data_IF_267819848187
#
_entry.id   IF_267819848187
#
_cell.length_a   1.000
_cell.length_b   1.000
_cell.length_c   1.000
_cell.angle_alpha   90.00
_cell.angle_beta   90.00
_cell.angle_gamma   90.00
#
_symmetry.space_group_name_H-M   'P 1'
#
loop_
_entity.id
_entity.type
_entity.pdbx_description
1 polymer ?
#
# COMPACT_ATOMS: atom_id res chain seq x y z
N UNK A 1 -18.98 -16.90 -14.57
CA UNK A 1 -19.94 -16.60 -15.46
C UNK A 1 -19.69 -15.69 -16.16
N UNK A 2 -20.38 -15.61 -17.17
CA UNK A 2 -20.01 -14.53 -18.70
C UNK A 2 -21.07 -13.00 -18.39
N UNK A 3 -20.14 -12.20 -19.06
CA UNK A 3 -21.24 -10.59 -18.71
C UNK A 3 -22.60 -11.21 -18.53
N UNK A 4 -23.49 -10.50 -17.91
CA UNK A 4 -25.03 -10.64 -18.18
C UNK A 4 -25.36 -9.71 -19.23
N UNK A 5 -26.68 -10.24 -20.08
CA UNK A 5 -26.97 -9.00 -20.92
C UNK A 5 -26.17 -8.24 -21.99
N UNK A 6 -24.89 -9.18 -22.24
CA UNK A 6 -24.07 -8.69 -22.83
C UNK A 6 -24.49 -7.85 -24.43
N UNK A 7 -25.18 -7.99 -25.00
CA UNK A 7 -26.35 -7.86 -26.14
C UNK A 7 -26.37 -6.04 -25.61
N UNK A 8 -27.08 -5.50 -24.65
CA UNK A 8 -27.41 -4.54 -24.15
C UNK A 8 -26.27 -3.12 -24.12
N UNK A 9 -24.61 -3.82 -23.95
CA UNK A 9 -23.96 -2.89 -23.45
C UNK A 9 -23.12 -1.97 -24.72
N UNK A 10 -23.12 -0.82 -24.39
CA UNK A 10 -22.76 0.22 -25.33
C UNK A 10 -21.38 0.61 -24.94
N UNK A 11 -20.35 0.80 -25.80
CA UNK A 11 -19.06 1.37 -25.67
C UNK A 11 -19.01 2.74 -25.72
N UNK A 12 -18.58 3.16 -24.67
CA UNK A 12 -18.35 4.73 -24.07
C UNK A 12 -17.46 5.33 -25.23
N UNK A 13 -17.42 6.53 -25.61
CA UNK A 13 -16.63 7.01 -26.71
C UNK A 13 -14.97 6.57 -26.22
N UNK A 14 -14.52 6.72 -24.62
CA UNK A 14 -12.75 6.24 -24.27
C UNK A 14 -13.06 5.28 -24.49
N UNK A 15 -13.84 4.33 -24.40
CA UNK A 15 -13.67 2.43 -24.45
C UNK A 15 -13.24 2.67 -25.84
N UNK A 16 -13.83 3.27 -26.72
CA UNK A 16 -13.44 2.76 -28.29
C UNK A 16 -12.21 3.84 -28.64
N UNK A 17 -11.71 4.47 -27.92
CA UNK A 17 -10.30 4.84 -28.34
C UNK A 17 -9.18 4.47 -27.72
N UNK A 18 -10.25 3.64 -26.40
CA UNK A 18 -8.76 2.71 -26.10
C UNK A 18 -8.78 1.35 -26.45
N UNK A 19 -9.84 0.86 -27.14
CA UNK A 19 -9.47 -0.42 -27.90
C UNK A 19 -8.84 -0.11 -29.31
N UNK A 20 -9.08 1.29 -30.01
CA UNK A 20 -7.96 0.98 -31.49
C UNK A 20 -6.17 1.73 -30.56
N UNK A 21 -6.46 2.44 -30.05
CA UNK A 21 -5.05 2.39 -29.30
C UNK A 21 -4.19 1.34 -29.13
N UNK A 22 -5.15 0.17 -28.48
CA UNK A 22 -4.45 -1.04 -27.23
C UNK A 22 -4.22 -1.79 -28.32
N UNK A 23 -5.10 -2.31 -29.31
CA UNK A 23 -5.84 -3.66 -30.06
C UNK A 23 -5.51 -3.45 -31.19
N UNK A 24 -5.84 -2.32 -31.95
CA UNK A 24 -5.56 -1.73 -33.16
C UNK A 24 -6.63 -2.29 -33.82
N UNK A 25 -7.95 -2.46 -33.59
CA UNK A 25 -9.25 -3.02 -34.20
C UNK A 25 -9.95 -1.13 -34.31
N UNK A 26 -10.36 -1.64 -35.73
CA UNK A 26 -10.85 -0.64 -36.91
C UNK A 26 -12.64 -0.25 -36.03
N UNK A 27 -12.97 0.74 -36.34
CA UNK A 27 -14.28 1.16 -35.94
C UNK A 27 -15.42 0.33 -36.86
N UNK A 28 -15.16 -0.19 -37.91
CA UNK A 28 -15.83 -1.10 -38.43
C UNK A 28 -16.37 -2.48 -38.04
N UNK A 29 -15.48 -2.97 -37.18
CA UNK A 29 -15.36 -4.46 -36.41
C UNK A 29 -15.02 -4.22 -35.28
N UNK A 30 -15.32 -3.32 -34.51
CA UNK A 30 -15.76 -3.01 -32.81
C UNK A 30 -16.69 -3.46 -32.65
N UNK A 31 -17.57 -3.20 -32.70
CA UNK A 31 -19.23 -3.73 -32.37
C UNK A 31 -19.17 -5.76 -32.10
N UNK A 32 -18.68 -6.91 -33.52
CA UNK A 32 -18.39 -7.99 -33.11
C UNK A 32 -17.55 -8.35 -32.15
N UNK A 33 -16.42 -7.48 -32.90
CA UNK A 33 -15.34 -7.58 -31.93
C UNK A 33 -15.37 -7.98 -30.12
N UNK A 34 -16.37 -6.61 -29.73
CA UNK A 34 -16.85 -6.29 -28.35
C UNK A 34 -17.66 -7.49 -28.47
N UNK A 35 -18.78 -8.23 -29.13
CA UNK A 35 -19.66 -9.04 -28.92
C UNK A 35 -18.82 -10.22 -28.78
N UNK A 36 -18.13 -10.59 -29.59
CA UNK A 36 -17.35 -11.99 -29.13
C UNK A 36 -16.43 -11.82 -27.87
N UNK A 37 -15.97 -10.45 -27.87
CA UNK A 37 -15.31 -10.55 -26.30
C UNK A 37 -15.97 -10.51 -25.23
N UNK A 38 -17.21 -9.84 -24.89
CA UNK A 38 -18.23 -9.95 -23.81
C UNK A 38 -18.88 -11.25 -23.31
N UNK A 39 -18.91 -12.67 -24.51
CA UNK A 39 -19.84 -13.43 -24.66
C UNK A 39 -18.55 -14.10 -24.08
N UNK A 40 -17.28 -13.91 -24.23
CA UNK A 40 -16.24 -15.17 -23.39
C UNK A 40 -15.74 -14.47 -22.08
N UNK A 41 -15.55 -13.66 -22.02
CA UNK A 41 -15.14 -12.30 -20.63
C UNK A 41 -16.06 -12.95 -19.01
N UNK A 42 -15.42 -13.30 -18.13
CA UNK A 42 -15.43 -14.18 -16.85
C UNK A 42 -15.63 -13.06 -15.88
N UNK A 43 -16.67 -12.56 -15.36
CA UNK A 43 -16.58 -11.72 -14.23
C UNK A 43 -15.10 -12.52 -13.20
N UNK A 44 -14.21 -11.05 -12.91
CA UNK A 44 -13.19 -11.04 -11.83
C UNK A 44 -13.03 -10.55 -10.62
N UNK A 45 -13.77 -9.11 -10.62
CA UNK A 45 -14.10 -8.54 -9.67
C UNK A 45 -15.39 -7.25 -9.26
N UNK A 46 -15.30 -6.66 -8.37
CA UNK A 46 -16.46 -5.37 -8.68
C UNK A 46 -15.28 -4.12 -8.19
N UNK A 47 -15.41 -3.28 -8.50
CA UNK A 47 -14.52 -1.97 -8.56
C UNK A 47 -15.63 -1.21 -7.47
N UNK A 48 -16.96 -1.06 -7.61
CA UNK A 48 -17.81 -0.55 -7.23
C UNK A 48 -19.19 -1.17 -6.95
N UNK A 49 -20.19 -0.93 -6.51
CA UNK A 49 -22.01 -1.35 -6.80
C UNK A 49 -22.36 -1.44 -8.04
N UNK A 50 -21.74 -0.59 -8.60
CA UNK A 50 -21.97 -0.56 -10.12
C UNK A 50 -21.22 -0.80 -11.06
N UNK A 51 -20.28 -1.15 -10.75
CA UNK A 51 -19.05 -0.97 -11.66
C UNK A 51 -18.26 -2.77 -11.55
N UNK A 52 -18.36 -3.02 -12.91
CA UNK A 52 -17.82 -4.42 -12.68
C UNK A 52 -16.11 -4.82 -13.71
N UNK A 53 -15.77 -5.52 -13.49
CA UNK A 53 -14.52 -6.02 -14.16
C UNK A 53 -14.80 -7.21 -14.40
N UNK A 54 -14.60 -7.22 -15.91
CA UNK A 54 -14.47 -8.94 -16.64
C UNK A 54 -13.10 -8.97 -16.95
N UNK A 55 -13.09 -9.94 -17.13
CA UNK A 55 -11.51 -10.59 -17.80
C UNK A 55 -11.65 -11.92 -19.45
N UNK A 56 -10.78 -11.60 -20.28
CA UNK A 56 -10.98 -12.76 -21.07
C UNK A 56 -9.50 -12.31 -21.87
N UNK A 57 -8.82 -13.97 -21.37
CA UNK A 57 -7.28 -14.08 -21.93
C UNK A 57 -6.43 -12.99 -21.04
N UNK A 58 -5.81 -12.10 -21.72
CA UNK A 58 -5.06 -10.93 -21.53
C UNK A 58 -5.58 -9.75 -21.37
N UNK A 59 -6.98 -9.69 -21.04
CA UNK A 59 -8.24 -8.29 -21.71
C UNK A 59 -8.32 -8.18 -20.31
N UNK A 60 -8.51 -7.34 -19.29
CA UNK A 60 -9.43 -6.67 -18.44
C UNK A 60 -10.61 -5.62 -19.31
N UNK A 61 -11.92 -6.02 -18.64
CA UNK A 61 -13.19 -5.14 -19.24
C UNK A 61 -13.89 -4.53 -17.83
N UNK A 62 -13.54 -2.94 -18.27
CA UNK A 62 -14.30 -2.15 -17.30
C UNK A 62 -15.72 -2.21 -17.91
N UNK A 63 -16.59 -2.45 -16.99
CA UNK A 63 -18.36 -2.57 -17.30
C UNK A 63 -19.04 -1.60 -16.09
N UNK A 64 -20.05 -1.13 -16.53
CA UNK A 64 -21.43 -0.67 -15.50
C UNK A 64 -22.51 -1.01 -16.04
N UNK A 65 -22.51 -1.72 -15.22
CA UNK A 65 -23.62 -2.86 -14.85
C UNK A 65 -25.41 -2.40 -15.03
N UNK A 66 -25.20 -1.04 -14.40
CA UNK A 66 -26.26 -0.44 -14.37
C UNK A 66 -26.81 0.31 -15.61
N UNK A 67 -25.93 1.42 -16.37
CA UNK A 67 -25.97 1.76 -17.14
C UNK A 67 -25.67 1.09 -18.71
N UNK A 68 -25.44 0.00 -18.58
CA UNK A 68 -24.79 -1.09 -19.86
C UNK A 68 -23.91 -0.27 -20.57
N UNK A 69 -23.24 0.38 -20.21
CA UNK A 69 -21.49 1.10 -20.73
C UNK A 69 -20.30 0.22 -20.24
N UNK A 70 -19.85 0.01 -21.44
CA UNK A 70 -18.39 -0.15 -21.56
C UNK A 70 -16.98 1.35 -21.60
N UNK A 71 -16.74 1.14 -20.21
CA UNK A 71 -15.92 2.37 -19.51
C UNK A 71 -15.24 2.36 -20.13
N UNK A 72 -14.26 0.95 -20.19
CA UNK A 72 -12.66 1.25 -20.25
C UNK A 72 -12.03 0.01 -20.56
N UNK A 73 -11.23 -0.81 -21.34
CA UNK A 73 -9.88 -1.92 -21.50
C UNK A 73 -9.17 -1.62 -21.24
N UNK A 74 -8.81 -2.84 -21.00
CA UNK A 74 -6.69 -2.67 -20.74
C UNK A 74 -6.28 -4.15 -21.61
N UNK A 75 -5.01 -4.19 -22.10
CA UNK A 75 -4.40 -5.14 -21.88
C UNK A 75 -3.68 -4.98 -20.66
N UNK A 76 -4.40 -6.11 -20.35
CA UNK A 76 -3.39 -7.26 -19.06
C UNK A 76 -2.48 -7.32 -20.53
N UNK A 77 -1.01 -6.95 -20.62
CA UNK A 77 0.49 -7.19 -20.82
C UNK A 77 0.74 -8.38 -20.28
N UNK A 78 1.20 -9.17 -20.87
CA UNK A 78 1.29 -10.95 -20.32
C UNK A 78 2.34 -10.61 -18.46
N UNK A 79 1.63 -11.06 -17.21
CA UNK A 79 2.12 -11.04 -16.07
C UNK A 79 3.18 -11.04 -15.84
N UNK A 80 3.99 -11.32 -16.92
CA UNK A 80 5.46 -11.28 -16.90
C UNK A 80 6.48 -9.67 -17.04
N UNK A 81 5.50 -8.68 -17.16
CA UNK A 81 6.43 -7.27 -17.54
C UNK A 81 5.86 -5.83 -16.78
N UNK A 82 5.27 -6.23 -15.38
CA UNK A 82 5.86 -5.25 -14.40
C UNK A 82 6.04 -6.22 -13.17
N UNK A 83 6.95 -7.01 -13.03
CA UNK A 83 8.24 -7.68 -12.14
C UNK A 83 9.26 -7.28 -12.84
N UNK A 84 9.16 -6.58 -14.22
CA UNK A 84 10.82 -6.18 -14.45
C UNK A 84 10.81 -5.54 -12.81
N UNK A 85 11.49 -5.74 -11.76
CA UNK A 85 12.38 -5.05 -11.55
C UNK A 85 12.72 -4.34 -11.95
N UNK A 86 12.56 -2.54 -11.89
CA UNK A 86 14.26 -1.94 -12.28
C UNK A 86 15.22 -2.44 -12.04
N UNK A 87 16.19 -3.29 -12.46
CA UNK A 87 16.92 -3.21 -11.89
C UNK A 87 17.78 -2.38 -12.15
N UNK A 88 18.02 -1.94 -10.73
CA UNK A 88 18.44 -0.69 -10.47
C UNK A 88 20.31 -0.99 -10.89
N UNK A 89 20.52 -0.12 -11.54
CA UNK A 89 21.86 0.04 -11.83
C UNK A 89 22.67 -0.33 -10.09
N UNK A 90 24.02 -1.10 -10.21
CA UNK A 90 24.18 -1.91 -9.33
C UNK A 90 24.78 -0.74 -8.47
N UNK A 91 25.80 0.24 -9.09
CA UNK A 91 25.82 1.70 -8.25
C UNK A 91 24.97 2.13 -7.70
N UNK A 92 23.56 2.65 -8.47
CA UNK A 92 22.48 3.14 -7.37
C UNK A 92 21.82 2.26 -6.36
N UNK A 93 21.75 0.89 -6.37
CA UNK A 93 21.76 -0.59 -5.73
C UNK A 93 22.40 0.01 -4.40
N UNK A 94 23.75 -0.02 -4.39
CA UNK A 94 24.98 -0.08 -3.37
C UNK A 94 24.06 1.30 -2.93
N UNK A 95 24.15 2.66 -3.27
CA UNK A 95 24.10 3.76 -2.50
C UNK A 95 22.62 3.90 -2.25
N UNK A 96 21.55 2.96 -2.57
CA UNK A 96 20.43 3.26 -1.81
C UNK A 96 20.63 2.93 -0.48
N UNK A 97 21.04 1.08 -0.51
CA UNK A 97 21.34 0.04 0.52
C UNK A 97 22.31 0.88 1.41
N UNK A 98 22.88 1.52 1.08
CA UNK A 98 24.06 2.15 2.00
C UNK A 98 23.18 3.45 2.56
N UNK A 99 22.35 4.11 1.99
CA UNK A 99 21.60 5.10 2.42
C UNK A 99 20.20 4.14 3.47
N UNK A 100 19.78 3.34 3.14
CA UNK A 100 18.73 2.61 3.67
C UNK A 100 19.42 2.50 4.99
N UNK A 101 20.83 1.50 5.00
CA UNK A 101 21.03 1.18 6.32
C UNK A 101 21.80 2.08 7.33
N UNK A 102 22.27 3.22 6.55
CA UNK A 102 22.60 4.83 7.68
C UNK A 102 21.58 5.09 8.13
N UNK A 103 19.94 5.12 7.56
CA UNK A 103 18.81 5.61 7.85
C UNK A 103 18.28 4.35 9.20
N UNK A 104 18.21 3.43 8.91
CA UNK A 104 17.92 2.04 9.74
C UNK A 104 18.82 2.47 11.53
N UNK A 105 20.26 2.96 11.18
CA UNK A 105 21.24 3.18 12.41
C UNK A 105 20.74 4.75 12.95
N UNK A 106 20.05 5.58 12.10
CA UNK A 106 20.02 6.92 12.97
C UNK A 106 18.78 6.82 13.45
N UNK A 107 17.75 5.95 13.18
CA UNK A 107 16.74 5.93 13.87
C UNK A 107 16.93 5.07 15.01
N UNK A 108 17.51 3.85 15.34
CA UNK A 108 18.13 3.12 16.22
C UNK A 108 18.63 4.52 17.21
N UNK A 109 19.99 4.92 16.90
CA UNK A 109 20.50 5.79 17.85
C UNK A 109 19.56 7.12 18.37
N UNK A 110 18.48 7.34 17.43
CA UNK A 110 17.62 8.50 17.95
C UNK A 110 16.68 7.71 19.12
N UNK A 111 16.14 6.70 19.22
CA UNK A 111 15.34 5.96 19.84
C UNK A 111 16.06 5.46 21.13
N UNK A 112 16.97 5.45 20.94
CA UNK A 112 17.88 4.72 21.88
C UNK A 112 18.55 6.16 23.00
N UNK A 113 19.00 7.32 22.30
CA UNK A 113 18.92 7.97 23.08
C UNK A 113 17.57 9.22 24.08
N UNK A 114 16.45 8.88 23.24
CA UNK A 114 15.10 9.23 24.02
C UNK A 114 14.78 8.23 25.08
N UNK A 115 15.08 7.12 25.47
CA UNK A 115 14.84 5.64 25.91
C UNK A 115 15.85 6.06 26.87
N UNK A 116 17.01 6.04 26.74
CA UNK A 116 18.25 6.35 27.95
C UNK A 116 17.89 7.24 28.74
N UNK A 117 17.18 9.09 27.85
CA UNK A 117 17.17 9.82 28.79
C UNK A 117 15.62 9.65 29.65
N UNK A 118 14.33 8.92 29.35
CA UNK A 118 13.50 8.58 29.72
C UNK A 118 13.85 7.55 31.15
N UNK A 119 14.64 6.64 30.80
CA UNK A 119 15.30 5.87 31.89
C UNK A 119 15.91 6.34 33.05
N UNK A 120 16.65 7.07 32.77
CA UNK A 120 17.37 8.10 33.44
C UNK A 120 16.50 8.74 34.90
N UNK A 121 15.42 9.53 34.00
CA UNK A 121 14.29 10.17 34.85
C UNK A 121 13.96 9.07 35.38
N UNK A 122 12.99 8.35 34.92
CA UNK A 122 12.71 7.32 36.51
C UNK A 122 13.61 6.46 37.01
N UNK A 123 14.64 6.41 37.02
CA UNK A 123 16.08 6.05 37.91
C UNK A 123 15.87 6.76 38.46
N UNK A 124 15.52 8.41 38.76
CA UNK A 124 15.71 9.73 39.67
C UNK A 124 15.00 9.67 40.43
N UNK A 125 13.67 9.90 40.00
CA UNK A 125 12.25 9.44 40.40
C UNK A 125 12.13 8.66 41.35
N UNK A 126 12.65 7.32 41.12
CA UNK A 126 12.75 6.12 42.15
C UNK A 126 13.46 6.09 43.30
N UNK A 127 14.71 6.94 42.93
CA UNK A 127 15.37 7.54 43.89
C UNK A 127 15.04 8.34 44.98
N UNK A 128 13.90 9.53 44.30
CA UNK A 128 13.39 10.27 45.05
C UNK A 128 13.16 9.97 46.48
N UNK A 129 11.48 8.71 45.56
CA UNK A 129 10.73 7.45 46.27
C UNK A 129 11.61 7.66 47.61
N UNK A 130 12.78 6.57 47.48
CA UNK A 130 13.22 5.61 47.89
C UNK A 130 13.63 6.59 49.22
N UNK A 131 13.80 7.77 48.80
CA UNK A 131 14.40 8.97 50.38
C UNK A 131 13.36 9.51 50.83
N UNK A 132 12.13 9.45 50.83
CA UNK A 132 10.77 10.62 50.87
C UNK A 132 10.93 10.04 52.35
N UNK A 133 10.86 10.91 52.91
CA UNK A 133 9.92 10.45 54.11
C UNK A 133 8.45 11.46 54.64
N UNK A 134 8.36 12.10 53.86
CA UNK A 134 7.22 12.40 53.47
C UNK A 134 6.40 12.09 52.47
N UNK A 135 5.08 10.98 52.27
CA UNK A 135 4.77 10.84 50.73
C UNK A 135 3.90 12.11 50.28
N UNK A 136 3.87 13.15 50.77
CA UNK A 136 2.93 14.39 49.60
C UNK A 136 2.73 14.44 48.30
N UNK A 137 4.41 13.74 47.56
CA UNK A 137 4.48 13.94 46.15
C UNK A 137 4.72 12.34 45.83
N UNK A 138 4.88 11.69 46.20
CA UNK A 138 4.85 9.88 45.83
C UNK A 138 3.95 9.63 44.84
N UNK A 139 2.74 9.76 44.67
CA UNK A 139 1.60 10.03 43.91
C UNK A 139 2.29 10.34 42.27
N UNK A 140 2.08 11.79 42.24
CA UNK A 140 2.82 12.53 41.41
C UNK A 140 4.05 11.94 40.89
N UNK A 141 5.08 11.29 41.25
CA UNK A 141 5.73 10.68 40.92
C UNK A 141 5.97 9.70 40.12
N UNK A 142 5.15 8.62 40.83
CA UNK A 142 4.90 7.44 40.44
C UNK A 142 4.40 7.20 38.89
N UNK A 143 3.01 8.63 38.80
CA UNK A 143 2.41 9.27 37.59
C UNK A 143 3.05 9.25 36.75
N UNK A 144 4.60 10.03 37.00
CA UNK A 144 5.33 10.79 36.05
C UNK A 144 6.57 9.71 35.69
N UNK A 145 6.63 8.36 36.30
CA UNK A 145 6.89 6.90 36.29
C UNK A 145 6.06 6.75 35.17
N UNK A 146 4.77 6.15 35.22
CA UNK A 146 3.73 5.58 34.36
C UNK A 146 4.19 6.32 32.77
N UNK A 147 3.72 7.58 32.72
CA UNK A 147 4.62 8.48 31.81
C UNK A 147 5.39 8.12 30.65
N UNK A 148 6.42 8.13 31.33
CA UNK A 148 7.53 7.97 30.77
C UNK A 148 8.21 6.66 30.21
N UNK A 149 7.35 5.30 31.17
CA UNK A 149 7.25 4.29 30.37
C UNK A 149 6.86 4.14 29.34
N UNK A 150 4.85 4.64 29.39
CA UNK A 150 4.10 4.59 28.17
C UNK A 150 5.12 5.62 27.07
N UNK A 151 5.44 6.74 27.17
CA UNK A 151 6.12 7.15 26.00
C UNK A 151 7.63 6.27 25.55
N UNK A 152 8.17 5.56 26.76
CA UNK A 152 9.64 4.78 26.20
C UNK A 152 8.45 3.55 25.32
N UNK A 153 7.34 2.82 25.77
CA UNK A 153 6.85 1.91 24.50
C UNK A 153 6.22 2.48 22.99
N UNK A 154 5.43 3.94 23.35
CA UNK A 154 5.47 4.43 22.19
C UNK A 154 7.26 4.66 20.89
N UNK A 155 7.91 5.03 21.54
CA UNK A 155 8.85 5.32 20.99
C UNK A 155 9.28 4.15 20.06
N UNK A 156 9.27 2.76 20.85
CA UNK A 156 10.25 2.14 20.72
C UNK A 156 9.03 0.92 19.43
N UNK A 157 8.12 1.38 19.88
CA UNK A 157 6.71 0.72 19.08
C UNK A 157 7.10 1.52 17.40
N UNK A 158 7.23 2.90 17.42
CA UNK A 158 7.38 3.47 16.14
C UNK A 158 9.05 3.44 15.62
N UNK A 159 9.94 3.03 15.84
CA UNK A 159 10.94 2.43 15.87
C UNK A 159 10.53 0.76 14.59
N UNK A 160 9.96 -0.14 15.91
CA UNK A 160 9.79 -1.28 14.83
C UNK A 160 9.40 -0.88 13.82
N UNK A 161 7.97 0.27 13.89
CA UNK A 161 7.07 0.27 12.66
C UNK A 161 8.05 0.89 11.29
N UNK A 162 9.07 1.17 11.69
CA UNK A 162 9.58 2.31 10.59
C UNK A 162 11.12 1.52 10.53
N UNK A 163 11.54 -0.05 11.12
CA UNK A 163 12.52 -0.58 10.53
C UNK A 163 11.75 -1.54 9.99
N UNK A 164 10.31 -2.13 9.89
CA UNK A 164 9.86 -3.11 9.51
C UNK A 164 9.26 -2.57 7.92
N UNK A 165 9.17 -1.41 7.82
CA UNK A 165 9.23 -0.31 6.55
C UNK A 165 10.22 -0.48 5.73
N UNK A 166 11.33 -0.24 6.59
CA UNK A 166 12.87 -0.37 5.39
C UNK A 166 13.12 -1.32 5.15
N UNK A 167 12.79 -2.75 6.13
CA UNK A 167 13.22 -3.87 5.71
C UNK A 167 12.00 -4.48 4.53
N UNK A 168 11.06 -4.18 4.55
CA UNK A 168 10.40 -4.13 3.80
C UNK A 168 10.37 -3.96 2.72
N UNK A 169 11.62 -2.82 2.28
CA UNK A 169 12.11 -2.46 1.32
C UNK A 169 13.38 -2.41 0.59
N UNK A 170 14.23 -3.48 1.66
CA UNK A 170 15.48 -4.32 1.00
C UNK A 170 15.22 -5.88 0.77
N UNK A 171 14.30 -6.25 0.67
CA UNK A 171 13.41 -7.85 0.47
C UNK A 171 12.98 -7.23 -0.74
#
# INVERSE_FOLDING_TARGET
MTVPMFQKYKPSKHFQERVEQRFMIQPTMLNDWIKGLLQKAEYNRSQTSSRKIYRVNNIELVVDSVSFTLITIYSLKTQETIEDEIKLNPEIASVLNEAMINLKNRIIRRTSKRVAKLAQENADLYRKISNSRNNKYIDEWYNKISDNNADIQTEINKQNDLLDQIDMKLA
#
